data_IF_149862110687
#
_entry.id   IF_149862110687
#
_cell.length_a   1.000
_cell.length_b   1.000
_cell.length_c   1.000
_cell.angle_alpha   90.00
_cell.angle_beta   90.00
_cell.angle_gamma   90.00
#
_symmetry.space_group_name_H-M   'P 1'
#
loop_
_entity.id
_entity.type
_entity.pdbx_description
1 polymer ?
#
# COMPACT_ATOMS: atom_id res chain seq x y z
N UNK A 1 29.00 -8.06 -9.18
CA UNK A 1 28.08 -8.87 -9.37
C UNK A 1 28.11 -9.32 -10.79
N UNK A 2 28.26 -10.38 -10.96
CA UNK A 2 28.31 -10.40 -12.59
C UNK A 2 26.90 -10.58 -13.24
N UNK A 3 26.82 -9.84 -14.58
CA UNK A 3 25.68 -9.62 -14.97
C UNK A 3 25.14 -10.88 -15.93
N UNK A 4 25.29 -11.97 -15.04
CA UNK A 4 25.35 -13.43 -15.99
C UNK A 4 24.68 -14.66 -14.98
N UNK A 5 23.73 -13.94 -14.28
CA UNK A 5 22.46 -14.75 -13.24
C UNK A 5 21.78 -14.97 -14.37
N UNK A 6 21.62 -16.20 -14.97
CA UNK A 6 19.97 -16.78 -15.74
C UNK A 6 19.04 -16.70 -15.06
N UNK A 7 18.14 -15.50 -15.54
CA UNK A 7 16.94 -15.22 -14.78
C UNK A 7 15.90 -16.21 -15.31
N UNK A 8 15.28 -16.79 -14.34
CA UNK A 8 14.16 -17.66 -14.58
C UNK A 8 13.01 -17.16 -15.09
N UNK A 9 11.81 -17.61 -15.48
CA UNK A 9 10.85 -17.48 -16.21
C UNK A 9 9.91 -16.43 -15.37
N UNK A 10 9.53 -16.73 -14.45
CA UNK A 10 9.22 -15.49 -13.48
C UNK A 10 10.05 -14.18 -13.37
N UNK A 11 10.73 -14.49 -13.24
CA UNK A 11 12.00 -13.07 -12.92
C UNK A 11 11.53 -12.48 -14.64
N UNK A 12 11.83 -13.65 -15.52
CA UNK A 12 11.86 -12.75 -16.96
C UNK A 12 10.67 -11.81 -17.05
N UNK A 13 9.56 -13.04 -16.62
CA UNK A 13 8.21 -11.76 -17.37
C UNK A 13 7.98 -10.59 -16.24
N UNK A 14 8.36 -10.54 -14.78
CA UNK A 14 8.61 -9.45 -14.49
C UNK A 14 9.41 -8.40 -15.15
N UNK A 15 10.51 -8.70 -15.58
CA UNK A 15 11.00 -7.87 -15.79
C UNK A 15 10.24 -7.14 -17.28
N UNK A 16 9.49 -8.02 -17.97
CA UNK A 16 8.87 -7.70 -19.60
C UNK A 16 8.07 -6.42 -18.85
N UNK A 17 7.57 -6.18 -17.67
CA UNK A 17 6.34 -5.47 -17.46
C UNK A 17 7.10 -4.22 -16.89
N UNK A 18 8.08 -4.13 -16.17
CA UNK A 18 9.45 -3.18 -15.48
C UNK A 18 9.89 -2.29 -16.60
N UNK A 19 10.60 -3.16 -17.83
CA UNK A 19 10.84 -2.52 -18.88
C UNK A 19 9.92 -1.27 -19.34
N UNK A 20 10.75 -0.32 -19.92
CA UNK A 20 10.08 0.95 -20.84
C UNK A 20 10.98 1.58 -20.98
N UNK A 21 11.49 1.73 -22.63
CA UNK A 21 12.49 2.26 -23.58
C UNK A 21 11.66 4.09 -22.93
N UNK A 22 12.48 4.56 -22.84
CA UNK A 22 12.34 6.32 -22.60
C UNK A 22 11.11 6.49 -23.81
N UNK A 23 11.35 6.56 -24.44
CA UNK A 23 10.85 7.09 -26.05
C UNK A 23 8.90 6.55 -25.48
N UNK A 24 8.76 5.34 -24.95
CA UNK A 24 7.62 4.62 -24.75
C UNK A 24 6.85 5.45 -23.40
N UNK A 25 7.78 6.11 -22.89
CA UNK A 25 6.57 6.61 -21.67
C UNK A 25 5.90 7.95 -21.52
N UNK A 26 5.22 7.79 -20.94
CA UNK A 26 4.01 9.21 -21.10
C UNK A 26 5.05 10.18 -20.58
N UNK A 27 4.37 11.57 -21.51
CA UNK A 27 4.34 12.42 -20.75
C UNK A 27 3.37 13.39 -19.80
N UNK A 28 3.40 14.38 -18.73
CA UNK A 28 2.86 14.60 -18.56
C UNK A 28 2.52 16.09 -18.19
N UNK A 29 1.51 16.84 -18.14
CA UNK A 29 1.39 18.21 -18.13
C UNK A 29 2.26 18.68 -17.30
N UNK A 30 3.12 19.60 -16.86
CA UNK A 30 4.02 20.43 -16.10
C UNK A 30 3.03 21.48 -15.03
N UNK A 31 1.66 21.51 -15.54
CA UNK A 31 0.62 21.97 -14.21
C UNK A 31 -0.50 20.81 -13.92
N UNK A 32 -0.18 19.61 -13.71
CA UNK A 32 -0.54 18.90 -13.59
C UNK A 32 -0.91 18.14 -11.57
N UNK A 33 0.46 18.86 -11.62
CA UNK A 33 0.78 18.55 -9.81
C UNK A 33 -0.54 19.84 -9.12
N UNK A 34 -0.55 20.92 -9.34
CA UNK A 34 -0.94 22.63 -9.33
C UNK A 34 -2.67 21.85 -9.73
N UNK A 35 -3.04 21.29 -10.64
CA UNK A 35 -3.93 21.13 -11.17
C UNK A 35 -5.04 20.16 -10.00
N UNK A 36 -4.30 18.72 -10.13
CA UNK A 36 -4.79 17.73 -9.07
C UNK A 36 -5.04 18.32 -7.38
N UNK A 37 -3.41 19.21 -6.98
CA UNK A 37 -3.56 19.65 -5.42
C UNK A 37 -5.14 20.59 -5.25
N UNK A 38 -5.25 21.54 -6.26
CA UNK A 38 -6.32 22.51 -6.26
C UNK A 38 -7.91 22.04 -6.40
N UNK A 39 -7.89 21.06 -7.44
CA UNK A 39 -8.81 20.36 -7.22
C UNK A 39 -9.86 19.53 -5.89
N UNK A 40 -8.09 18.64 -5.00
CA UNK A 40 -8.55 18.07 -4.14
C UNK A 40 -8.90 19.41 -2.90
N UNK A 41 -8.18 20.02 -2.82
CA UNK A 41 -8.51 21.26 -1.75
C UNK A 41 -9.50 21.70 -1.62
N UNK A 42 -10.25 22.52 -2.84
CA UNK A 42 -11.67 22.53 -3.39
C UNK A 42 -12.80 21.69 -2.75
N UNK A 43 -12.36 20.54 -3.29
CA UNK A 43 -13.10 18.84 -2.70
C UNK A 43 -13.33 18.82 -1.17
N UNK A 44 -11.91 18.87 -0.52
CA UNK A 44 -12.03 18.47 1.02
C UNK A 44 -12.41 19.62 2.17
N UNK A 45 -12.04 20.82 0.91
CA UNK A 45 -12.08 22.26 2.21
C UNK A 45 -13.59 22.24 2.91
N UNK A 46 -14.52 21.31 2.00
CA UNK A 46 -15.91 21.25 2.29
C UNK A 46 -16.19 20.28 3.97
N UNK A 47 -15.01 19.97 3.93
CA UNK A 47 -15.51 18.69 5.10
C UNK A 47 -14.69 19.58 6.77
N UNK A 48 -14.03 20.35 6.25
CA UNK A 48 -12.83 21.38 7.04
C UNK A 48 -13.79 21.30 8.51
N UNK A 49 -14.98 22.25 8.06
CA UNK A 49 -15.54 22.75 9.47
C UNK A 49 -16.30 21.53 10.58
N UNK A 50 -16.63 20.34 9.95
CA UNK A 50 -17.37 19.31 10.44
C UNK A 50 -16.17 18.38 11.44
N UNK A 51 -14.56 18.85 11.17
CA UNK A 51 -13.55 17.94 12.14
C UNK A 51 -13.33 19.17 13.14
N UNK A 52 -13.57 18.75 14.50
CA UNK A 52 -13.14 19.20 15.28
C UNK A 52 -11.35 20.16 15.07
N UNK A 53 -11.32 21.15 15.68
CA UNK A 53 -9.81 21.97 15.66
C UNK A 53 -9.08 21.32 16.44
N UNK A 54 -9.19 20.40 17.21
CA UNK A 54 -8.29 19.64 18.33
C UNK A 54 -8.26 17.85 17.41
N UNK A 55 -8.55 18.04 16.16
CA UNK A 55 -8.44 16.23 15.61
C UNK A 55 -8.03 16.67 14.56
N UNK A 56 -7.70 15.33 13.61
CA UNK A 56 -7.42 15.32 12.28
C UNK A 56 -7.42 14.20 11.81
N UNK A 57 -8.06 14.05 10.75
CA UNK A 57 -8.34 12.92 10.14
C UNK A 57 -7.51 12.51 9.18
N UNK A 58 -6.84 11.31 9.71
CA UNK A 58 -5.76 10.27 8.71
C UNK A 58 -6.62 9.27 8.34
N UNK A 59 -6.16 9.44 6.86
CA UNK A 59 -6.97 8.70 5.94
C UNK A 59 -6.08 7.81 5.32
N UNK A 60 -5.93 6.52 4.92
CA UNK A 60 -5.00 5.85 4.82
C UNK A 60 -6.12 4.77 3.16
N UNK A 61 -4.94 4.01 2.25
CA UNK A 61 -5.70 3.15 1.61
C UNK A 61 -6.86 2.35 2.20
N UNK A 62 -6.43 1.35 3.59
CA UNK A 62 -7.07 0.54 4.39
C UNK A 62 -8.07 1.44 4.84
N UNK A 63 -8.43 2.50 5.24
CA UNK A 63 -9.88 2.95 5.79
C UNK A 63 -10.51 3.45 4.51
N UNK A 64 -9.83 3.85 3.20
CA UNK A 64 -10.76 3.63 2.23
C UNK A 64 -11.70 2.52 1.66
N UNK A 65 -11.31 1.82 1.74
CA UNK A 65 -11.41 0.14 1.33
C UNK A 65 -12.51 -0.29 2.16
N UNK A 66 -12.24 0.02 3.58
CA UNK A 66 -13.37 -0.39 4.70
C UNK A 66 -14.41 0.38 4.73
N UNK A 67 -14.22 1.81 4.70
CA UNK A 67 -15.56 2.36 4.44
C UNK A 67 -16.78 2.28 3.19
N UNK A 68 -15.70 2.20 1.98
CA UNK A 68 -16.34 1.90 0.59
C UNK A 68 -16.91 0.39 0.97
N UNK A 69 -16.49 -0.42 1.67
CA UNK A 69 -16.75 -1.93 1.18
C UNK A 69 -18.21 -1.83 2.36
N UNK A 70 -17.89 -1.59 3.54
CA UNK A 70 -18.92 -1.52 4.72
C UNK A 70 -19.14 -0.49 5.92
N UNK A 71 -20.11 0.47 5.89
CA UNK A 71 -19.62 1.78 7.27
C UNK A 71 -19.87 1.06 8.40
N UNK A 72 -20.82 0.12 8.71
CA UNK A 72 -21.11 -0.91 9.74
C UNK A 72 -19.91 -1.21 9.99
N UNK A 73 -19.29 -2.09 9.90
CA UNK A 73 -17.64 -3.10 9.72
C UNK A 73 -16.80 -1.74 9.99
N UNK A 74 -16.52 -0.90 9.20
CA UNK A 74 -15.33 0.48 9.52
C UNK A 74 -15.87 1.04 11.04
N UNK A 75 -16.92 1.35 11.28
CA UNK A 75 -16.89 1.80 12.80
C UNK A 75 -16.68 0.77 13.72
N UNK A 76 -17.21 -0.49 13.31
CA UNK A 76 -17.05 -1.63 14.48
C UNK A 76 -15.22 -1.81 14.48
N UNK A 77 -14.70 -1.90 13.59
CA UNK A 77 -13.19 -2.44 12.96
C UNK A 77 -12.62 -0.51 14.09
N UNK A 78 -13.22 0.09 14.12
CA UNK A 78 -12.69 1.56 14.44
C UNK A 78 -12.91 1.52 16.20
N UNK A 79 -14.01 1.11 16.46
CA UNK A 79 -14.12 0.78 17.87
C UNK A 79 -13.56 -0.13 18.88
N UNK A 80 -13.54 -1.22 17.84
CA UNK A 80 -12.25 -2.46 18.24
C UNK A 80 -10.93 -2.13 18.85
N UNK A 81 -10.21 -2.67 20.00
CA UNK A 81 -9.12 -2.43 19.95
C UNK A 81 -8.03 -3.14 19.06
N UNK A 82 -6.80 -2.51 18.11
CA UNK A 82 -6.09 -3.42 17.63
C UNK A 82 -5.32 -4.21 18.69
N UNK A 83 -5.52 -5.63 17.79
CA UNK A 83 -4.73 -6.52 18.35
C UNK A 83 -3.69 -7.30 17.41
N UNK A 84 -2.77 -7.13 17.70
CA UNK A 84 -1.46 -8.32 17.11
C UNK A 84 -1.90 -10.06 16.74
N UNK A 85 -1.48 -10.52 15.58
CA UNK A 85 -1.99 -11.56 15.68
C UNK A 85 -0.78 -11.87 14.89
N UNK A 86 -0.58 -13.29 14.36
CA UNK A 86 0.45 -14.12 13.44
C UNK A 86 -0.32 -13.07 11.59
N UNK A 87 -1.46 -13.43 11.37
CA UNK A 87 -1.55 -12.83 10.49
C UNK A 87 -1.20 -11.76 9.97
N UNK A 88 -1.12 -10.40 10.88
CA UNK A 88 -1.30 -8.92 10.98
C UNK A 88 0.13 -8.56 10.76
N UNK A 89 0.94 -9.32 11.97
CA UNK A 89 2.61 -9.17 11.88
C UNK A 89 3.28 -9.23 10.58
N UNK A 90 2.79 -10.56 10.27
CA UNK A 90 3.35 -11.33 9.05
C UNK A 90 3.43 -10.36 8.00
N UNK A 91 2.44 -9.53 7.54
CA UNK A 91 3.14 -8.35 6.48
C UNK A 91 3.74 -7.82 6.65
N UNK A 92 3.85 -7.42 7.94
CA UNK A 92 4.94 -6.08 8.01
C UNK A 92 6.29 -6.46 8.36
N UNK A 93 6.74 -7.33 8.55
CA UNK A 93 8.14 -8.60 8.61
C UNK A 93 8.40 -9.09 7.62
N UNK A 94 7.49 -9.54 6.78
CA UNK A 94 8.05 -9.92 5.41
C UNK A 94 8.46 -8.67 4.73
N UNK A 95 7.90 -7.57 4.65
CA UNK A 95 8.58 -6.57 4.04
C UNK A 95 9.91 -5.75 4.70
N UNK A 96 9.88 -5.97 5.83
CA UNK A 96 11.11 -6.05 6.40
C UNK A 96 12.31 -6.64 6.20
N UNK A 97 11.86 -8.12 5.78
CA UNK A 97 12.85 -9.18 5.51
C UNK A 97 13.17 -8.98 3.91
N UNK A 98 11.69 -8.24 3.13
CA UNK A 98 12.55 -8.20 1.70
C UNK A 98 13.02 -7.06 1.49
N UNK A 99 13.41 -6.08 2.14
CA UNK A 99 14.12 -4.94 2.78
C UNK A 99 15.48 -4.94 2.98
N UNK A 100 15.28 -6.09 3.67
CA UNK A 100 16.73 -6.43 4.27
C UNK A 100 17.67 -6.96 3.26
N UNK A 101 16.92 -7.73 2.19
CA UNK A 101 16.96 -9.07 1.17
C UNK A 101 17.72 -8.16 -0.02
N UNK A 102 17.25 -6.21 -0.04
CA UNK A 102 17.77 -5.78 -1.41
C UNK A 102 19.18 -4.94 -0.89
N UNK A 103 19.15 -4.63 0.58
CA UNK A 103 20.18 -3.71 0.97
C UNK A 103 21.20 -4.72 1.57
N UNK A 104 21.17 -5.88 1.70
CA UNK A 104 22.17 -6.45 1.99
C UNK A 104 23.80 -7.11 1.07
N UNK A 105 24.67 -7.13 1.60
CA UNK A 105 25.83 -6.80 0.57
C UNK A 105 26.06 -8.00 0.31
N UNK A 106 25.48 -9.12 0.95
CA UNK A 106 25.99 -10.69 0.45
C UNK A 106 24.81 -11.14 -0.04
N UNK A 107 24.99 -12.09 -0.72
CA UNK A 107 22.97 -13.21 -0.63
C UNK A 107 23.25 -13.79 0.49
N UNK A 108 21.94 -13.59 1.41
CA UNK A 108 21.83 -14.13 2.60
C UNK A 108 20.06 -15.29 2.39
N UNK A 109 20.29 -16.26 2.84
CA UNK A 109 19.06 -17.50 3.06
C UNK A 109 18.02 -16.77 3.27
N UNK A 110 16.54 -16.99 3.06
CA UNK A 110 15.14 -16.34 3.41
C UNK A 110 15.38 -16.43 4.74
N UNK A 111 15.23 -17.57 5.44
CA UNK A 111 15.32 -17.78 6.49
C UNK A 111 16.32 -16.78 7.58
N UNK A 112 17.14 -16.33 7.43
CA UNK A 112 18.18 -15.60 8.12
C UNK A 112 17.73 -14.24 7.61
N UNK A 113 17.17 -14.18 6.64
CA UNK A 113 16.58 -12.40 6.61
C UNK A 113 15.47 -12.33 7.80
N UNK A 114 14.61 -13.63 7.55
CA UNK A 114 13.59 -13.48 8.92
C UNK A 114 14.00 -13.29 9.96
N UNK A 115 14.47 -14.02 10.51
CA UNK A 115 15.70 -14.26 11.52
C UNK A 115 15.96 -12.56 12.31
N UNK A 116 16.74 -11.98 11.36
CA UNK A 116 17.12 -10.50 10.97
C UNK A 116 15.63 -9.77 11.12
N UNK A 117 14.69 -9.97 10.83
CA UNK A 117 13.88 -8.65 10.46
C UNK A 117 12.80 -8.86 12.01
N UNK A 118 12.84 -9.97 12.46
CA UNK A 118 12.08 -10.52 13.56
C UNK A 118 12.61 -9.56 14.96
N UNK A 119 14.21 -10.00 15.09
CA UNK A 119 14.82 -8.94 16.02
C UNK A 119 14.73 -8.06 15.74
N UNK A 120 15.06 -7.29 14.58
CA UNK A 120 15.14 -5.52 14.55
C UNK A 120 13.73 -5.23 15.06
N UNK A 121 12.68 -6.33 14.45
CA UNK A 121 11.04 -6.07 15.08
C UNK A 121 10.87 -6.09 16.11
N UNK A 122 11.50 -6.79 16.92
CA UNK A 122 11.60 -7.09 18.71
C UNK A 122 12.10 -6.56 19.55
N UNK A 123 13.55 -5.91 18.98
CA UNK A 123 14.40 -4.57 19.73
C UNK A 123 13.66 -3.23 19.75
N UNK A 124 12.27 -2.68 18.76
CA UNK A 124 11.69 -2.01 19.00
C UNK A 124 11.03 -1.44 20.30
N UNK A 125 10.23 -0.34 20.47
CA UNK A 125 9.66 0.35 21.48
C UNK A 125 8.11 0.17 21.47
N UNK A 126 7.75 -0.64 20.76
CA UNK A 126 6.20 -0.12 20.19
C UNK A 126 5.52 -1.26 20.80
N UNK A 127 4.49 -1.50 20.04
CA UNK A 127 3.24 -2.40 20.46
C UNK A 127 3.72 -4.08 19.85
N UNK A 128 4.15 -3.60 18.59
CA UNK A 128 4.47 -5.13 18.24
C UNK A 128 5.81 -5.64 18.88
N UNK A 129 6.60 -4.85 19.27
CA UNK A 129 7.60 -5.29 19.91
C UNK A 129 7.30 -6.28 21.52
N UNK A 130 6.41 -5.62 22.08
CA UNK A 130 5.71 -5.78 22.94
C UNK A 130 5.27 -7.13 22.79
N UNK A 131 4.20 -7.37 21.49
CA UNK A 131 3.37 -8.19 21.31
C UNK A 131 4.75 -9.58 20.96
N UNK A 132 5.68 -9.39 20.31
CA UNK A 132 6.76 -10.18 19.68
C UNK A 132 7.62 -10.77 20.87
N UNK A 133 7.42 -10.16 22.00
CA UNK A 133 7.94 -10.73 23.10
C UNK A 133 7.03 -11.59 24.10
N UNK A 134 5.93 -11.54 24.34
CA UNK A 134 4.88 -12.49 24.36
C UNK A 134 4.70 -13.49 23.62
N UNK A 135 5.03 -13.85 22.23
CA UNK A 135 4.34 -14.86 21.58
C UNK A 135 4.92 -16.32 22.35
N UNK A 136 4.26 -17.32 22.22
CA UNK A 136 4.46 -18.47 22.50
C UNK A 136 5.17 -19.40 21.50
N UNK A 137 5.70 -20.11 21.43
CA UNK A 137 6.63 -21.11 21.04
C UNK A 137 6.08 -21.10 19.12
N UNK A 138 5.02 -21.92 19.65
CA UNK A 138 3.86 -22.50 18.80
C UNK A 138 3.97 -21.08 17.45
N UNK A 139 3.37 -20.04 18.47
CA UNK A 139 3.15 -18.79 16.78
C UNK A 139 4.70 -18.01 16.39
N UNK A 140 5.52 -18.22 17.43
CA UNK A 140 6.53 -17.50 17.04
C UNK A 140 6.80 -18.63 15.75
N UNK A 141 6.98 -20.14 16.04
CA UNK A 141 7.45 -21.16 14.89
C UNK A 141 6.53 -20.58 13.69
N UNK A 142 5.18 -20.50 13.74
CA UNK A 142 3.58 -20.50 12.77
C UNK A 142 4.57 -19.00 12.05
N UNK A 143 4.69 -18.18 12.54
CA UNK A 143 4.72 -17.01 12.07
C UNK A 143 6.33 -16.63 11.31
N UNK A 144 7.14 -17.22 12.14
CA UNK A 144 8.66 -17.94 11.48
C UNK A 144 8.42 -18.45 10.19
N UNK A 145 7.44 -19.40 10.33
CA UNK A 145 7.56 -20.03 8.64
C UNK A 145 6.75 -19.31 7.69
N UNK A 146 5.54 -18.75 7.81
CA UNK A 146 4.50 -17.75 7.03
C UNK A 146 5.07 -16.94 6.54
N UNK A 147 6.30 -15.94 7.23
CA UNK A 147 7.17 -15.12 6.48
C UNK A 147 8.27 -15.59 5.40
N UNK A 148 8.40 -16.59 5.88
CA UNK A 148 10.06 -17.17 5.26
C UNK A 148 9.34 -17.70 3.83
N UNK A 149 8.26 -18.90 4.11
CA UNK A 149 7.44 -19.01 2.62
C UNK A 149 7.27 -17.40 1.94
N UNK A 150 7.07 -16.74 2.23
CA UNK A 150 6.97 -14.79 1.02
C UNK A 150 7.75 -14.47 1.17
N UNK A 151 8.73 -14.49 1.96
CA UNK A 151 10.26 -14.05 1.76
C UNK A 151 11.23 -15.10 0.51
N UNK A 152 10.83 -16.33 0.62
CA UNK A 152 11.46 -17.32 -0.39
C UNK A 152 11.09 -17.28 -1.67
N UNK A 153 9.51 -17.09 -1.66
CA UNK A 153 8.66 -16.98 -2.88
C UNK A 153 9.20 -15.54 -3.35
N UNK A 154 9.22 -14.29 -3.00
CA UNK A 154 9.75 -13.51 -3.88
C UNK A 154 10.81 -13.35 -3.82
N UNK A 155 12.03 -13.64 -3.48
CA UNK A 155 13.68 -14.09 -4.09
C UNK A 155 13.90 -15.35 -5.19
N UNK A 156 12.63 -16.13 -5.40
CA UNK A 156 12.37 -16.57 -6.32
C UNK A 156 12.13 -16.58 -7.67
N UNK A 157 10.65 -15.42 -7.29
CA UNK A 157 10.10 -15.35 -8.25
C UNK A 157 10.52 -13.47 -8.70
N UNK A 158 10.98 -12.35 -7.79
CA UNK A 158 10.84 -11.26 -8.29
C UNK A 158 12.53 -11.35 -8.91
N UNK A 159 12.79 -10.40 -9.52
CA UNK A 159 14.73 -10.53 -10.40
C UNK A 159 15.11 -9.98 -9.25
N UNK A 160 16.34 -9.98 -9.07
CA UNK A 160 17.27 -9.34 -8.55
C UNK A 160 17.44 -7.65 -8.42
N UNK A 161 16.86 -6.88 -7.52
CA UNK A 161 16.94 -5.81 -7.78
C UNK A 161 18.25 -4.67 -7.89
N UNK A 162 18.67 -4.14 -9.15
CA UNK A 162 19.30 -3.78 -9.55
C UNK A 162 19.69 -2.08 -8.69
N UNK A 163 20.55 -1.77 -8.59
CA UNK A 163 20.92 -0.43 -7.58
C UNK A 163 20.52 0.82 -8.73
N UNK A 164 20.83 0.49 -9.88
CA UNK A 164 20.34 1.11 -11.25
C UNK A 164 19.09 1.80 -10.64
N UNK A 165 17.85 0.93 -10.71
CA UNK A 165 16.72 0.53 -11.01
C UNK A 165 15.99 1.91 -9.50
N UNK A 166 17.15 2.20 -8.48
CA UNK A 166 16.81 2.98 -7.60
C UNK A 166 15.81 2.80 -6.24
N UNK A 167 15.47 1.24 -6.21
CA UNK A 167 14.58 0.78 -5.30
C UNK A 167 14.63 1.89 -3.84
N UNK A 168 13.17 2.23 -3.56
CA UNK A 168 12.95 2.99 -2.46
C UNK A 168 11.44 1.57 -2.33
N UNK A 169 12.05 0.53 -1.15
CA UNK A 169 10.87 -0.06 -0.41
C UNK A 169 10.42 0.55 0.94
N UNK A 170 9.41 0.55 1.66
CA UNK A 170 8.54 1.10 2.58
C UNK A 170 8.70 2.61 3.10
N UNK A 171 8.40 3.36 1.45
CA UNK A 171 8.77 4.80 1.36
C UNK A 171 7.12 5.33 1.87
N UNK A 172 7.17 6.08 2.85
CA UNK A 172 6.22 6.67 3.08
C UNK A 172 5.71 7.84 2.42
N UNK A 173 4.68 8.02 2.17
CA UNK A 173 3.76 8.74 1.14
C UNK A 173 2.66 9.70 1.80
N UNK A 174 2.41 10.83 1.90
CA UNK A 174 1.95 12.31 2.74
C UNK A 174 1.56 13.19 2.13
N UNK A 175 -0.18 13.27 2.12
CA UNK A 175 -0.88 15.08 1.25
C UNK A 175 -1.45 15.28 1.99
N UNK A 176 -1.22 16.89 2.63
CA UNK A 176 -2.09 17.31 3.85
C UNK A 176 -3.43 18.28 2.92
N UNK A 177 -4.13 18.55 3.72
CA UNK A 177 -5.72 19.21 2.74
C UNK A 177 -6.01 20.07 4.10
N UNK A 178 -7.07 21.11 3.71
CA UNK A 178 -7.84 21.35 5.28
C UNK A 178 -7.42 22.22 5.64
N UNK A 179 -6.05 22.91 6.11
CA UNK A 179 -4.96 23.50 6.73
C UNK A 179 -4.49 22.08 7.94
N UNK A 180 -4.42 21.08 7.36
CA UNK A 180 -3.80 19.88 8.16
C UNK A 180 -4.99 19.31 8.78
N UNK A 181 -6.35 19.35 8.72
CA UNK A 181 -7.53 18.92 9.07
C UNK A 181 -7.92 17.55 8.34
N UNK A 182 -7.30 17.35 7.49
CA UNK A 182 -7.24 16.15 6.68
C UNK A 182 -5.73 15.34 6.14
N UNK A 183 -5.20 14.29 6.41
CA UNK A 183 -3.55 14.07 5.74
C UNK A 183 -4.01 12.95 5.42
N UNK A 184 -3.81 12.81 4.20
CA UNK A 184 -3.83 11.38 3.38
C UNK A 184 -2.76 10.72 3.64
N UNK A 185 -2.26 9.56 3.77
CA UNK A 185 -1.16 8.88 3.78
C UNK A 185 -0.90 7.63 3.70
N UNK A 186 0.47 6.61 3.15
CA UNK A 186 0.35 5.66 3.60
C UNK A 186 2.02 5.32 3.18
N UNK A 187 2.16 3.74 2.78
CA UNK A 187 3.72 3.14 2.46
C UNK A 187 3.36 2.78 1.56
N UNK A 188 4.36 2.52 0.28
CA UNK A 188 4.81 1.85 -0.65
C UNK A 188 5.43 1.02 -0.49
N UNK A 189 4.88 -0.48 -0.95
CA UNK A 189 5.74 -1.44 -0.04
C UNK A 189 7.05 -1.39 -1.11
N UNK A 190 7.18 -0.90 -2.43
CA UNK A 190 7.93 -0.81 -3.27
C UNK A 190 8.00 0.00 -4.48
N UNK A 191 8.81 0.70 -4.55
CA UNK A 191 8.65 1.84 -6.41
C UNK A 191 10.28 1.76 -6.61
N UNK A 192 10.51 2.17 -8.00
CA UNK A 192 11.52 1.78 -8.82
C UNK A 192 11.27 2.85 -9.98
N UNK A 193 12.29 3.38 -10.27
CA UNK A 193 13.03 4.73 -11.18
C UNK A 193 12.34 5.59 -10.92
N UNK A 194 12.60 6.53 -11.71
CA UNK A 194 12.38 8.26 -11.36
C UNK A 194 11.71 9.28 -12.76
N UNK A 195 11.08 9.94 -12.60
CA UNK A 195 10.89 11.22 -13.75
C UNK A 195 12.46 11.25 -14.28
N UNK A 196 11.58 11.93 -15.62
CA UNK A 196 13.01 12.70 -16.02
C UNK A 196 11.99 13.90 -16.78
N UNK A 197 12.48 15.28 -16.14
CA UNK A 197 11.30 16.39 -16.41
C UNK A 197 10.10 15.82 -16.20
N UNK A 198 8.76 16.10 -17.26
CA UNK A 198 7.23 16.04 -16.88
C UNK A 198 7.14 13.96 -17.83
N UNK A 199 8.61 13.38 -18.22
CA UNK A 199 8.12 11.99 -18.36
C UNK A 199 8.48 11.22 -17.14
N UNK A 200 7.06 10.13 -17.40
CA UNK A 200 6.84 9.33 -16.05
C UNK A 200 7.86 8.52 -16.05
N UNK A 201 8.68 8.20 -15.29
CA UNK A 201 9.58 6.84 -14.94
C UNK A 201 9.47 5.52 -14.25
N UNK A 202 8.45 6.47 -12.75
CA UNK A 202 8.66 5.44 -11.83
C UNK A 202 7.33 4.69 -11.70
N UNK A 203 7.94 3.44 -10.98
CA UNK A 203 6.75 2.59 -11.00
C UNK A 203 6.71 2.17 -9.56
N UNK A 204 5.18 2.02 -9.01
CA UNK A 204 4.79 1.39 -7.45
C UNK A 204 4.47 0.00 -7.60
N UNK A 205 4.54 -0.62 -6.78
CA UNK A 205 4.27 -2.06 -6.39
C UNK A 205 4.05 -2.34 -5.19
N UNK A 206 2.97 -2.93 -5.14
CA UNK A 206 2.40 -3.54 -3.36
C UNK A 206 2.52 -4.97 -3.85
N UNK A 207 3.27 -5.99 -3.11
CA UNK A 207 3.62 -7.64 -2.43
C UNK A 207 1.92 -8.03 -1.94
N UNK A 208 1.30 -9.02 -2.63
CA UNK A 208 0.46 -9.82 -1.94
C UNK A 208 0.52 -10.87 -1.79
N UNK A 209 -0.27 -11.59 -0.88
CA UNK A 209 -0.18 -13.10 -0.77
C UNK A 209 -2.04 -13.42 -0.56
N UNK A 210 -2.49 -14.46 -1.65
CA UNK A 210 -3.96 -14.87 -1.74
C UNK A 210 -4.45 -14.18 -2.72
N UNK A 211 -6.01 -13.89 -3.25
CA UNK A 211 -6.88 -14.28 -4.14
C UNK A 211 -7.00 -12.72 -4.45
N UNK A 212 -7.16 -12.52 -6.04
CA UNK A 212 -6.72 -11.36 -6.65
C UNK A 212 -8.36 -10.42 -6.16
N UNK A 213 -8.49 -8.97 -5.35
CA UNK A 213 -9.29 -8.25 -4.92
C UNK A 213 -9.25 -7.13 -6.22
N UNK A 214 -10.32 -6.55 -6.50
CA UNK A 214 -10.42 -5.31 -6.99
C UNK A 214 -9.76 -3.91 -6.25
N UNK A 215 -10.72 -4.22 -5.20
CA UNK A 215 -9.67 -3.04 -4.39
C UNK A 215 -8.24 -2.82 -4.12
N UNK A 216 -7.34 -4.13 -4.37
CA UNK A 216 -5.85 -3.80 -4.68
C UNK A 216 -5.24 -3.19 -6.01
N UNK A 217 -6.51 -2.80 -6.53
CA UNK A 217 -5.95 -1.69 -7.89
C UNK A 217 -5.98 -0.28 -7.31
N UNK A 218 -7.87 -0.19 -6.58
CA UNK A 218 -7.65 0.74 -6.19
C UNK A 218 -7.03 1.67 -4.98
N UNK A 219 -6.00 0.59 -4.29
CA UNK A 219 -4.91 1.19 -3.78
C UNK A 219 -3.73 1.34 -4.12
N UNK A 220 -3.71 1.64 -5.14
CA UNK A 220 -2.47 1.19 -5.99
C UNK A 220 -2.88 2.85 -6.81
N UNK A 221 -3.89 2.83 -7.04
CA UNK A 221 -4.36 4.40 -7.95
C UNK A 221 -4.20 5.43 -6.72
N UNK A 222 -4.35 5.17 -5.31
CA UNK A 222 -4.44 5.99 -4.24
C UNK A 222 -3.04 6.49 -4.34
N UNK A 223 -2.08 5.48 -4.63
CA UNK A 223 -0.81 5.54 -4.12
C UNK A 223 -0.25 6.48 -5.28
N UNK A 224 -0.14 6.49 -6.57
CA UNK A 224 -0.17 6.79 -7.46
C UNK A 224 -0.79 8.55 -7.39
N UNK A 225 -1.85 8.93 -6.89
CA UNK A 225 -2.25 10.17 -6.75
C UNK A 225 -1.56 11.06 -5.98
N UNK A 226 -0.84 10.39 -4.59
CA UNK A 226 -0.48 10.86 -4.09
C UNK A 226 1.31 11.36 -4.19
N UNK A 227 1.90 10.65 -5.09
CA UNK A 227 2.83 10.67 -5.55
C UNK A 227 2.99 11.72 -6.51
N UNK A 228 1.98 11.75 -7.69
CA UNK A 228 1.69 12.68 -8.40
C UNK A 228 1.64 14.21 -7.80
N UNK A 229 1.00 13.74 -6.53
CA UNK A 229 0.33 15.46 -6.26
C UNK A 229 1.96 15.59 -4.76
N UNK A 230 2.91 14.54 -4.84
CA UNK A 230 4.05 15.20 -4.58
C UNK A 230 5.22 15.07 -5.03
N UNK A 231 5.50 14.48 -6.05
CA UNK A 231 6.33 14.82 -6.99
C UNK A 231 6.55 15.46 -8.30
N UNK A 232 5.29 15.89 -8.42
CA UNK A 232 4.39 16.48 -9.36
C UNK A 232 4.45 15.62 -10.86
N UNK A 233 5.04 14.37 -10.90
CA UNK A 233 4.85 13.43 -11.89
C UNK A 233 4.34 12.70 -11.49
N UNK A 234 3.55 11.94 -12.41
CA UNK A 234 3.01 10.32 -12.13
C UNK A 234 3.25 9.38 -12.41
N UNK A 235 3.06 8.49 -11.07
CA UNK A 235 4.22 6.72 -11.58
C UNK A 235 3.96 6.70 -13.15
N UNK A 236 4.29 5.93 -14.07
CA UNK A 236 4.47 5.38 -15.57
C UNK A 236 3.20 4.11 -15.30
N UNK A 237 3.20 3.26 -14.07
CA UNK A 237 2.67 2.12 -14.03
C UNK A 237 2.42 1.89 -12.32
N UNK A 238 1.55 1.25 -12.11
CA UNK A 238 1.38 0.57 -10.77
C UNK A 238 1.22 -0.85 -10.82
N UNK A 239 1.81 -1.77 -10.22
CA UNK A 239 1.44 -3.27 -10.16
C UNK A 239 0.95 -3.93 -8.55
N UNK A 240 0.54 -4.80 -8.39
CA UNK A 240 0.30 -5.66 -7.92
C UNK A 240 1.05 -7.00 -8.03
N UNK A 241 1.96 -7.19 -7.65
CA UNK A 241 2.73 -8.84 -7.64
C UNK A 241 1.80 -9.78 -6.76
N UNK A 242 1.21 -10.70 -7.04
CA UNK A 242 1.23 -11.60 -6.18
C UNK A 242 1.41 -13.38 -6.30
N UNK A 243 2.57 -13.00 -4.59
CA UNK A 243 3.60 -13.67 -4.76
C UNK A 243 3.39 -15.45 -4.59
N UNK A 244 2.05 -15.75 -4.25
CA UNK A 244 1.54 -16.88 -4.63
C UNK A 244 1.06 -17.73 -5.88
N UNK A 245 1.65 -16.76 -6.79
CA UNK A 245 0.69 -17.07 -8.04
C UNK A 245 1.76 -16.86 -8.83
N UNK A 246 3.01 -16.05 -8.48
CA UNK A 246 4.06 -15.10 -9.29
C UNK A 246 3.17 -14.39 -10.64
N UNK A 247 1.88 -13.74 -10.38
CA UNK A 247 1.33 -12.94 -11.13
C UNK A 247 1.62 -11.38 -11.30
N UNK A 248 1.84 -10.32 -12.54
CA UNK A 248 2.20 -9.40 -12.28
C UNK A 248 0.61 -8.79 -12.63
N UNK A 249 -0.17 -8.09 -11.86
CA UNK A 249 -1.07 -7.54 -12.55
C UNK A 249 -1.03 -6.07 -12.10
N UNK A 250 -0.70 -5.71 -13.48
CA UNK A 250 -0.56 -3.99 -13.70
C UNK A 250 -1.54 -3.17 -14.15
N UNK A 251 -1.26 -1.53 -13.68
CA UNK A 251 -2.34 -0.45 -15.07
C UNK A 251 -1.12 0.42 -14.77
N UNK A 252 -1.48 1.03 -16.08
CA UNK A 252 -0.80 2.41 -16.50
C UNK A 252 -1.70 3.24 -15.78
N UNK A 253 -0.64 4.47 -15.54
CA UNK A 253 -1.34 5.48 -14.89
C UNK A 253 -1.53 6.86 -16.00
N UNK A 254 -2.91 7.23 -16.63
CA UNK A 254 -2.98 8.42 -16.66
C UNK A 254 -3.78 9.48 -15.72
N UNK A 255 -4.16 10.50 -16.75
CA UNK A 255 -5.47 11.83 -16.08
C UNK A 255 -6.70 10.61 -15.29
N UNK A 256 -6.78 10.43 -15.90
CA UNK A 256 -8.46 9.78 -15.83
C UNK A 256 -8.31 8.58 -14.84
N UNK A 257 -7.49 7.82 -14.57
CA UNK A 257 -7.17 7.00 -13.34
C UNK A 257 -6.48 7.79 -12.12
N UNK A 258 -5.93 8.88 -12.13
CA UNK A 258 -5.66 10.33 -11.33
C UNK A 258 -7.02 10.58 -10.69
N UNK A 259 -8.03 10.87 -11.80
CA UNK A 259 -9.01 11.68 -11.57
C UNK A 259 -10.17 10.72 -10.99
N UNK A 260 -10.17 9.48 -11.08
CA UNK A 260 -11.00 8.21 -10.94
C UNK A 260 -10.27 8.11 -9.55
N UNK A 261 -9.15 7.88 -9.36
CA UNK A 261 -8.45 8.32 -7.74
C UNK A 261 -8.95 9.41 -6.76
N UNK A 262 -8.84 10.15 -7.34
CA UNK A 262 -9.55 11.32 -6.29
C UNK A 262 -10.89 11.72 -5.84
N UNK A 263 -11.51 11.09 -7.11
CA UNK A 263 -13.01 11.38 -6.39
C UNK A 263 -13.62 9.87 -5.62
N UNK A 264 -12.47 8.91 -5.39
CA UNK A 264 -12.35 8.04 -4.63
C UNK A 264 -12.08 8.42 -3.29
N UNK A 265 -10.82 9.29 -3.31
CA UNK A 265 -10.80 9.37 -1.79
C UNK A 265 -11.85 10.49 -1.47
N UNK A 266 -12.20 11.93 -2.26
CA UNK A 266 -13.77 12.51 -1.73
C UNK A 266 -14.88 11.68 -1.28
N UNK A 267 -15.41 10.77 -1.89
CA UNK A 267 -16.26 10.04 -1.63
C UNK A 267 -15.94 9.24 -0.05
N UNK A 268 -14.76 8.56 0.35
CA UNK A 268 -14.78 8.04 1.17
C UNK A 268 -14.18 8.87 2.26
N UNK A 269 -13.80 10.24 2.21
CA UNK A 269 -13.78 11.23 2.94
C UNK A 269 -15.25 11.38 3.76
N UNK A 270 -15.78 12.00 2.35
CA UNK A 270 -17.39 11.95 2.76
C UNK A 270 -18.34 11.20 3.48
N UNK A 271 -18.19 10.04 3.46
CA UNK A 271 -18.41 9.19 4.08
C UNK A 271 -17.96 9.03 5.72
N UNK A 272 -16.72 8.98 5.67
CA UNK A 272 -15.98 8.99 6.83
C UNK A 272 -16.63 10.15 7.88
N UNK A 273 -16.69 11.37 7.27
CA UNK A 273 -16.64 12.59 7.94
C UNK A 273 -18.34 12.82 8.09
N UNK A 274 -19.33 11.97 7.78
CA UNK A 274 -20.75 11.97 7.81
C UNK A 274 -20.84 11.11 9.13
N UNK A 275 -20.51 9.98 8.98
CA UNK A 275 -20.76 8.87 10.34
C UNK A 275 -19.57 9.31 11.25
N UNK A 276 -18.34 9.86 11.28
CA UNK A 276 -17.33 10.07 12.50
C UNK A 276 -18.13 11.30 12.99
N UNK A 277 -18.08 12.19 12.51
CA UNK A 277 -18.18 13.39 13.03
C UNK A 277 -19.44 14.49 13.17
N UNK A 278 -20.58 13.96 12.04
CA UNK A 278 -22.21 14.48 11.73
C UNK A 278 -23.24 13.01 12.32
N UNK A 279 -22.64 12.40 12.87
CA UNK A 279 -23.46 11.20 13.49
C UNK A 279 -24.46 10.52 12.77
N UNK A 280 -24.16 10.75 11.33
CA UNK A 280 -25.49 10.03 10.24
C UNK A 280 -24.47 8.39 10.76
N UNK A 281 -26.19 7.75 10.73
CA UNK A 281 -26.44 6.05 10.59
C UNK A 281 -25.40 5.35 9.42
N UNK A 282 -24.68 4.70 9.97
CA UNK A 282 -23.74 3.76 8.97
C UNK A 282 -24.78 3.03 8.22
N UNK A 283 -24.55 3.01 6.73
CA UNK A 283 -25.14 2.23 5.70
C UNK A 283 -24.77 0.61 5.96
N UNK A 284 -25.25 -0.13 6.10
CA UNK A 284 -25.56 -1.93 5.70
C UNK A 284 -25.03 -2.07 3.92
N UNK A 285 -23.77 -2.91 3.94
CA UNK A 285 -23.03 -3.63 2.75
C UNK A 285 -24.43 -4.89 2.36
N UNK A 286 -24.71 -4.59 1.28
CA UNK A 286 -24.97 -5.49 0.19
C UNK A 286 -24.68 -7.20 0.47
N UNK A 287 -24.01 -7.43 0.75
CA UNK A 287 -23.14 -8.78 0.65
C UNK A 287 -23.86 -9.68 1.76
N UNK A 288 -24.38 -10.96 1.77
CA UNK A 288 -25.04 -12.27 2.76
C UNK A 288 -24.37 -12.13 3.10
N UNK A 289 -22.80 -12.28 2.76
CA UNK A 289 -21.66 -12.95 3.29
C UNK A 289 -21.30 -12.10 4.97
N UNK A 290 -21.53 -10.79 5.51
CA UNK A 290 -21.51 -9.53 6.25
C UNK A 290 -22.01 -10.35 7.23
N UNK A 291 -21.48 -10.76 8.78
CA UNK A 291 -21.76 -11.03 9.61
C UNK A 291 -22.42 -9.39 10.40
N UNK A 292 -22.35 -8.68 9.97
CA UNK A 292 -23.05 -7.77 10.60
C UNK A 292 -23.99 -6.52 10.07
N UNK A 293 -24.10 -7.03 9.02
CA UNK A 293 -25.12 -6.75 7.46
C UNK A 293 -26.18 -7.94 7.25
N UNK A 294 -26.06 -9.15 7.37
CA UNK A 294 -26.61 -9.88 7.54
C UNK A 294 -27.83 -9.69 7.62
N UNK A 295 -29.23 -10.15 7.51
CA UNK A 295 -30.36 -9.78 8.62
C UNK A 295 -30.48 -11.10 9.51
N UNK A 296 -30.64 -10.99 10.90
CA UNK A 296 -31.20 -11.70 11.79
C UNK A 296 -32.11 -12.58 10.99
N UNK A 297 -31.29 -13.88 10.87
CA UNK A 297 -32.76 -15.30 10.88
C UNK A 297 -34.27 -14.72 11.70
N UNK A 298 -35.49 -14.47 11.19
CA UNK A 298 -36.63 -14.47 11.87
C UNK A 298 -37.04 -15.18 11.94
#
# INVERSE_FOLDING_TARGET
>A
MDDNETLNPSQTSVLEHLGAKLADRPLFSDQLQSELKEELSIRLSKFQEFIPENETLFVSKFHLNQIMRCERQFITDRESQFEWSVPTARGLISHKAIELSVFWEREVEPLSLVDEALSRCANGDDALASWLHGLQDGDRSQLRSDVNNRVASFLESWPPLKKEWRPMLEAPIRAEFAQGAIILSGKVDLSLGKPLGTTAGKVIVDFKTGGFYSSHREDLRFYALLESIRLGVPPRMVATYYLDRSEFSSEHITENVLESALFRVEDGIEKIVNIVFKGSEPQSCSSEWCGLCAPEDS
#
